data_IF_962984148640
#
_entry.id   IF_962984148640
#
_cell.length_a   1.000
_cell.length_b   1.000
_cell.length_c   1.000
_cell.angle_alpha   90.00
_cell.angle_beta   90.00
_cell.angle_gamma   90.00
#
_symmetry.space_group_name_H-M   'P 1'
#
loop_
_entity.id
_entity.type
_entity.pdbx_description
1 polymer ?
#
# COMPACT_ATOMS: atom_id res chain seq x y z
N UNK A 1 -5.47 0.95 -6.12
CA UNK A 1 -4.81 -0.09 -6.87
C UNK A 1 -4.50 0.79 -8.37
N UNK A 2 -4.14 2.20 -7.99
CA UNK A 2 -4.60 3.05 -9.20
C UNK A 2 -3.23 3.35 -10.39
N UNK A 3 -2.05 2.55 -9.51
CA UNK A 3 -0.81 2.94 -10.24
C UNK A 3 -0.57 1.79 -10.93
N UNK A 4 0.00 2.61 -12.38
CA UNK A 4 0.19 1.69 -14.05
C UNK A 4 1.06 0.18 -13.55
N UNK A 5 0.23 -0.57 -14.44
CA UNK A 5 0.88 -2.07 -14.28
C UNK A 5 0.79 -2.79 -12.52
N UNK A 6 0.19 -2.18 -11.85
CA UNK A 6 -0.35 -2.97 -10.45
C UNK A 6 -1.21 -3.87 -10.88
N UNK A 7 -1.35 -4.90 -10.49
CA UNK A 7 -2.32 -6.00 -10.46
C UNK A 7 -2.48 -6.70 -9.06
N UNK A 8 -2.38 -6.73 -8.25
CA UNK A 8 -2.33 -6.68 -7.12
C UNK A 8 -2.00 -5.86 -5.48
N UNK A 9 -3.13 -5.82 -4.43
CA UNK A 9 -2.16 -4.96 -3.59
C UNK A 9 -2.68 -5.76 -1.74
N UNK A 10 -1.74 -5.76 -1.01
CA UNK A 10 -1.90 -6.96 0.08
C UNK A 10 -1.46 -5.58 1.36
N UNK A 11 -1.90 -5.96 2.49
CA UNK A 11 -1.67 -5.63 3.76
C UNK A 11 -1.18 -6.43 4.48
N UNK A 12 0.09 -6.06 5.04
CA UNK A 12 0.71 -6.65 6.00
C UNK A 12 1.10 -8.79 5.00
N UNK A 13 0.76 -9.65 5.54
CA UNK A 13 0.95 -10.66 4.98
C UNK A 13 -0.30 -11.35 4.15
N UNK A 14 -0.71 -10.31 4.09
CA UNK A 14 -2.08 -10.48 2.47
C UNK A 14 -2.69 -11.67 2.81
N UNK A 15 -2.62 -12.08 1.51
CA UNK A 15 -3.28 -13.52 0.18
C UNK A 15 -2.24 -14.24 1.28
N UNK A 16 -1.42 -14.58 1.87
CA UNK A 16 -0.52 -15.42 3.17
C UNK A 16 -1.62 -15.96 4.27
N UNK A 17 -1.93 -14.92 4.68
CA UNK A 17 -3.43 -15.22 5.78
C UNK A 17 -4.25 -15.74 5.28
N UNK A 18 -5.11 -15.63 4.28
CA UNK A 18 -5.91 -16.35 3.45
C UNK A 18 -6.20 -18.01 3.56
N UNK A 19 -5.10 -18.20 3.60
CA UNK A 19 -4.25 -19.91 3.62
C UNK A 19 -3.76 -20.63 5.05
N UNK A 20 -3.78 -19.83 5.98
CA UNK A 20 -3.95 -20.19 7.97
C UNK A 20 -4.75 -19.74 8.44
N UNK A 21 -4.95 -20.86 9.33
CA UNK A 21 -6.17 -21.07 10.58
C UNK A 21 -5.99 -19.76 11.43
N UNK A 22 -7.02 -19.39 12.11
CA UNK A 22 -7.64 -17.79 12.45
C UNK A 22 -6.66 -17.78 13.27
N UNK A 23 -6.37 -19.22 14.15
CA UNK A 23 -5.44 -19.02 15.67
C UNK A 23 -4.32 -19.00 15.02
N UNK A 24 -3.22 -18.42 14.04
CA UNK A 24 -2.23 -17.93 13.31
C UNK A 24 -2.41 -16.91 12.82
N UNK A 25 -3.42 -16.46 12.65
CA UNK A 25 -3.80 -15.18 11.60
C UNK A 25 -3.80 -14.12 12.06
N UNK A 26 -3.93 -13.82 13.16
CA UNK A 26 -3.88 -12.84 14.07
C UNK A 26 -2.60 -12.26 14.98
N UNK A 27 -2.77 -10.95 15.17
CA UNK A 27 -2.22 -10.67 15.95
C UNK A 27 -2.48 -9.84 17.61
N UNK A 28 -1.69 -10.81 18.32
CA UNK A 28 -2.37 -10.85 19.36
C UNK A 28 -2.12 -9.29 20.56
N UNK A 29 -2.48 -9.02 21.36
CA UNK A 29 -2.56 -7.62 21.94
C UNK A 29 -1.84 -7.85 23.30
N UNK A 30 -0.76 -7.73 23.62
CA UNK A 30 0.28 -7.75 25.00
C UNK A 30 0.31 -6.45 25.65
N UNK A 31 0.55 -6.32 26.62
CA UNK A 31 1.13 -5.41 28.07
C UNK A 31 2.51 -5.14 27.92
N UNK A 32 2.88 -4.15 27.12
CA UNK A 32 4.57 -3.36 27.47
C UNK A 32 4.74 -2.35 28.21
N UNK A 33 6.37 -2.15 28.22
CA UNK A 33 6.30 -0.72 29.08
C UNK A 33 5.93 1.08 28.38
N UNK A 34 5.58 0.10 27.16
CA UNK A 34 5.37 1.37 26.40
C UNK A 34 3.83 1.69 26.17
N UNK A 35 2.70 0.77 26.50
CA UNK A 35 1.25 0.48 25.97
C UNK A 35 0.95 -0.57 26.06
N UNK A 36 0.11 -0.96 25.19
CA UNK A 36 -0.23 -2.14 24.06
C UNK A 36 0.38 -2.49 22.96
N UNK A 37 1.04 -3.33 22.31
CA UNK A 37 2.10 -3.61 21.87
C UNK A 37 0.81 -5.08 20.86
N UNK A 38 1.53 -5.13 20.13
CA UNK A 38 1.32 -6.50 18.72
C UNK A 38 2.38 -7.59 18.89
N UNK A 39 2.20 -8.75 19.01
CA UNK A 39 3.02 -9.92 19.51
C UNK A 39 3.57 -10.26 18.12
N UNK A 40 2.95 -9.86 16.84
CA UNK A 40 3.63 -9.86 15.60
C UNK A 40 2.98 -8.42 14.72
N UNK A 41 3.28 -8.94 13.26
CA UNK A 41 2.81 -7.70 12.54
C UNK A 41 1.91 -8.02 11.25
N UNK A 42 1.61 -9.04 11.18
CA UNK A 42 0.82 -9.99 10.16
C UNK A 42 -0.35 -9.08 9.49
N UNK A 43 -1.08 -8.19 10.53
CA UNK A 43 -2.31 -7.54 10.23
C UNK A 43 -1.21 -5.76 9.21
N UNK A 44 -0.04 -6.03 8.86
CA UNK A 44 0.35 -4.79 7.97
C UNK A 44 0.19 -3.33 8.79
N UNK A 45 -0.30 -3.22 10.23
CA UNK A 45 -0.24 -1.86 10.82
C UNK A 45 -2.05 -1.53 10.38
N UNK A 46 -2.96 -2.37 10.13
CA UNK A 46 -4.36 -1.96 10.17
C UNK A 46 -5.19 -2.94 10.70
N UNK A 47 -6.14 -2.53 11.16
CA UNK A 47 -7.20 -3.76 11.34
C UNK A 47 -8.48 -3.38 11.80
N UNK A 48 -9.78 -3.74 11.05
CA UNK A 48 -11.19 -2.82 10.94
C UNK A 48 -10.57 -1.47 9.98
N UNK A 49 -9.88 -1.70 9.67
CA UNK A 49 -9.74 -0.25 8.27
C UNK A 49 -8.76 0.93 9.15
N UNK A 50 -8.67 0.55 10.16
CA UNK A 50 -7.86 1.91 11.11
C UNK A 50 -6.51 1.35 11.43
N UNK A 51 -5.55 2.28 11.82
CA UNK A 51 -3.96 2.30 11.72
C UNK A 51 -3.92 1.69 13.42
N UNK A 52 -3.65 0.71 13.53
CA UNK A 52 -3.00 0.05 14.61
C UNK A 52 -1.95 0.49 15.61
N UNK A 53 -1.53 1.52 15.54
CA UNK A 53 0.28 1.99 16.06
C UNK A 53 0.83 1.47 15.28
N UNK A 54 1.22 0.13 14.65
CA UNK A 54 2.14 -0.60 14.30
C UNK A 54 2.63 -0.31 13.10
N UNK A 55 3.61 -0.12 12.11
CA UNK A 55 4.31 -0.35 11.22
C UNK A 55 3.22 -0.79 9.76
N UNK A 56 2.55 0.58 8.91
CA UNK A 56 2.05 0.16 8.29
C UNK A 56 3.27 -0.72 6.94
N UNK A 57 1.94 -1.72 6.38
CA UNK A 57 3.06 -2.57 5.35
C UNK A 57 2.42 -2.81 4.12
N UNK A 58 2.50 -2.02 3.24
CA UNK A 58 1.52 -2.86 2.05
C UNK A 58 2.31 -2.98 0.65
N UNK A 59 2.01 -4.48 0.30
CA UNK A 59 2.70 -4.42 -1.24
C UNK A 59 2.01 -4.36 -2.34
N UNK A 60 2.48 -4.37 -3.55
CA UNK A 60 1.94 -4.20 -4.38
C UNK A 60 2.69 -5.17 -5.63
N UNK A 61 1.85 -5.90 -6.42
CA UNK A 61 1.81 -6.83 -7.47
C UNK A 61 2.41 -6.13 -8.77
N UNK A 62 3.31 -5.66 -9.32
CA UNK A 62 3.46 -5.19 -10.40
C UNK A 62 3.73 -6.47 -11.91
N UNK A 63 2.80 -6.40 -13.03
CA UNK A 63 3.25 -6.84 -13.88
C UNK A 63 4.06 -6.54 -14.86
N UNK A 64 4.97 -7.33 -15.65
CA UNK A 64 6.29 -6.43 -16.56
C UNK A 64 5.29 -5.57 -17.40
N UNK A 65 6.12 -4.31 -17.38
CA UNK A 65 5.50 -3.02 -18.40
C UNK A 65 5.95 -2.97 -19.74
N UNK A 66 6.89 -3.17 -19.86
CA UNK A 66 7.94 -3.26 -20.98
C UNK A 66 7.23 -4.20 -22.10
N UNK A 67 6.45 -3.92 -23.10
CA UNK A 67 6.00 -4.97 -24.43
C UNK A 67 7.64 -5.90 -24.79
N UNK A 68 7.59 -6.84 -24.76
CA UNK A 68 8.85 -7.58 -24.93
C UNK A 68 8.83 -8.07 -26.72
N UNK A 69 10.00 -6.81 -27.39
CA UNK A 69 10.16 -6.64 -28.65
C UNK A 69 9.75 -8.35 -29.89
N UNK A 70 8.79 -8.07 -30.69
CA UNK A 70 9.14 -9.49 -31.53
C UNK A 70 8.35 -10.41 -30.61
N UNK A 71 7.81 -10.74 -29.38
CA UNK A 71 6.88 -11.52 -28.82
C UNK A 71 5.80 -11.66 -28.90
N UNK A 72 4.97 -10.61 -28.94
CA UNK A 72 3.74 -10.63 -29.17
C UNK A 72 2.77 -10.38 -30.02
N UNK A 73 1.73 -11.20 -30.85
CA UNK A 73 0.63 -10.61 -32.13
C UNK A 73 0.11 -9.56 -31.84
N UNK A 74 -0.73 -8.76 -32.26
CA UNK A 74 -1.73 -8.00 -31.87
C UNK A 74 -2.41 -8.04 -33.89
N UNK A 75 -3.04 -6.32 -33.81
CA UNK A 75 -3.98 -6.33 -35.15
C UNK A 75 -3.52 -5.05 -35.10
N UNK A 76 -3.26 -4.83 -36.71
CA UNK A 76 -3.16 -3.65 -37.29
C UNK A 76 -4.88 -2.99 -37.39
N UNK A 77 -5.24 -2.11 -36.38
CA UNK A 77 -6.80 -1.31 -36.40
C UNK A 77 -7.17 -0.57 -37.84
N UNK A 78 -6.35 -0.47 -38.89
CA UNK A 78 -6.29 0.48 -39.72
C UNK A 78 -7.00 -1.00 -40.92
N UNK A 79 -5.77 -1.86 -41.10
CA UNK A 79 -6.17 -3.01 -41.81
C UNK A 79 -7.29 -4.15 -41.94
N UNK A 80 -6.97 -4.51 -39.86
CA UNK A 80 -7.87 -5.90 -39.14
C UNK A 80 -7.09 -7.04 -39.31
N UNK A 81 -5.78 -7.00 -40.01
CA UNK A 81 -4.70 -7.87 -39.88
C UNK A 81 -3.94 -8.28 -38.73
N UNK A 82 -3.26 -9.57 -38.69
CA UNK A 82 -1.99 -9.75 -37.57
C UNK A 82 -0.76 -8.68 -38.45
N UNK A 83 -0.18 -8.03 -36.67
CA UNK A 83 0.47 -7.30 -36.80
C UNK A 83 1.67 -7.53 -35.41
N UNK A 84 2.91 -7.29 -35.34
CA UNK A 84 3.80 -7.69 -33.77
C UNK A 84 3.18 -6.56 -33.19
N UNK A 85 3.36 -6.57 -32.16
CA UNK A 85 3.16 -5.64 -31.15
C UNK A 85 4.70 -4.57 -31.12
N UNK A 86 4.38 -3.38 -31.13
CA UNK A 86 5.77 -2.42 -30.95
C UNK A 86 6.01 -2.23 -29.27
N UNK A 87 7.07 -2.28 -28.97
CA UNK A 87 7.50 -1.50 -27.62
C UNK A 87 7.30 0.09 -27.89
N UNK A 88 7.07 0.44 -26.88
CA UNK A 88 7.58 1.87 -26.61
C UNK A 88 8.65 2.34 -25.15
N UNK A 89 9.02 1.29 -24.71
CA UNK A 89 10.05 1.59 -23.85
C UNK A 89 10.67 0.20 -23.85
N UNK A 90 12.08 0.63 -23.48
CA UNK A 90 13.17 -0.47 -23.38
C UNK A 90 13.51 -1.32 -22.33
N UNK A 91 13.40 -0.66 -20.94
CA UNK A 91 14.03 -1.38 -19.99
C UNK A 91 13.40 -2.45 -19.18
N UNK A 92 14.19 -2.99 -19.20
CA UNK A 92 13.56 -4.93 -18.14
C UNK A 92 12.88 -4.48 -17.45
N UNK A 93 13.71 -4.04 -16.62
CA UNK A 93 12.61 -3.74 -15.01
C UNK A 93 12.40 -2.39 -14.60
N UNK A 94 11.19 -2.35 -14.16
CA UNK A 94 10.72 -1.27 -13.45
C UNK A 94 10.29 -1.10 -12.34
N UNK A 95 10.21 -2.06 -11.39
CA UNK A 95 10.09 -2.67 -9.86
C UNK A 95 10.73 -1.75 -8.83
N UNK A 96 11.72 -1.14 -9.03
CA UNK A 96 12.26 -0.38 -7.65
C UNK A 96 11.27 1.10 -8.20
N UNK A 97 11.46 1.54 -9.19
CA UNK A 97 10.58 2.86 -9.46
C UNK A 97 9.46 2.94 -9.58
N UNK A 98 8.39 2.02 -9.16
CA UNK A 98 7.14 1.97 -9.07
C UNK A 98 7.16 1.62 -7.57
N UNK A 99 7.98 1.22 -6.67
CA UNK A 99 8.22 1.34 -5.18
C UNK A 99 8.21 3.03 -4.84
N UNK A 100 9.01 3.97 -5.66
CA UNK A 100 8.84 5.15 -5.05
C UNK A 100 7.70 5.57 -5.28
N UNK A 101 7.06 5.22 -6.67
CA UNK A 101 5.65 5.54 -6.57
C UNK A 101 4.54 4.91 -5.90
N UNK A 102 4.51 4.36 -5.27
CA UNK A 102 3.72 3.20 -4.50
C UNK A 102 4.06 4.60 -2.89
N UNK A 103 5.05 4.56 -2.46
CA UNK A 103 5.46 5.64 -0.90
C UNK A 103 4.59 6.60 -1.54
N UNK A 104 4.59 7.19 -2.50
CA UNK A 104 4.12 8.37 -2.68
C UNK A 104 2.70 8.46 -2.92
N UNK A 105 1.77 7.48 -3.68
CA UNK A 105 0.49 6.97 -3.00
C UNK A 105 0.16 6.78 -1.82
N UNK A 106 0.89 6.42 -1.20
CA UNK A 106 0.49 5.78 0.35
C UNK A 106 0.41 6.74 1.00
N UNK A 107 1.50 7.77 1.01
CA UNK A 107 1.41 8.92 1.57
C UNK A 107 0.30 10.42 1.24
N UNK A 108 -0.16 10.30 0.48
CA UNK A 108 -1.29 10.93 -0.22
C UNK A 108 -2.56 10.74 0.65
N UNK A 109 -2.58 9.33 0.72
CA UNK A 109 -3.93 8.87 1.58
C UNK A 109 -3.45 8.90 3.15
N UNK A 110 -2.54 8.51 3.53
CA UNK A 110 -1.94 9.08 4.98
C UNK A 110 -2.58 10.41 5.26
N UNK A 111 -1.83 11.75 4.29
CA UNK A 111 -1.58 12.43 4.10
C UNK A 111 -3.38 13.09 4.75
N UNK A 112 -4.37 12.42 3.23
CA UNK A 112 -6.06 12.61 3.34
C UNK A 112 -6.70 12.37 4.62
N UNK A 113 -6.26 10.82 5.12
CA UNK A 113 -6.37 10.26 6.47
C UNK A 113 -6.11 11.33 7.60
N UNK A 114 -5.35 11.71 7.77
CA UNK A 114 -4.66 13.27 9.10
C UNK A 114 -5.28 14.30 8.82
N UNK A 115 -5.74 14.96 7.50
CA UNK A 115 -6.30 15.77 7.65
C UNK A 115 -7.84 15.76 7.63
N UNK A 116 -8.41 14.60 7.88
CA UNK A 116 -9.77 14.49 7.95
C UNK A 116 -10.26 13.77 9.52
N UNK A 117 -8.94 13.25 9.84
CA UNK A 117 -9.03 13.21 11.23
C UNK A 117 -8.77 14.18 12.58
N UNK A 118 -7.73 15.33 11.90
CA UNK A 118 -7.45 15.87 12.50
C UNK A 118 -7.53 17.30 12.40
N UNK A 119 -8.67 17.72 11.06
CA UNK A 119 -8.79 19.15 10.89
C UNK A 119 -8.02 19.99 10.95
N UNK A 120 -8.11 21.40 10.24
CA UNK A 120 -7.14 22.62 10.23
C UNK A 120 -6.49 23.30 8.96
N UNK A 121 -6.98 24.21 8.88
CA UNK A 121 -6.44 24.82 7.80
C UNK A 121 -5.01 25.49 7.64
N UNK A 122 -4.11 24.84 8.48
CA UNK A 122 -2.67 25.20 8.20
C UNK A 122 -1.89 23.84 9.17
N UNK A 123 -0.35 23.50 8.64
CA UNK A 123 0.34 22.76 9.56
C UNK A 123 0.53 22.43 10.80
N UNK A 124 -0.02 24.39 11.29
CA UNK A 124 0.42 24.38 12.94
C UNK A 124 -0.48 23.99 13.49
N UNK A 125 -1.91 24.43 13.03
CA UNK A 125 -3.04 23.69 13.80
C UNK A 125 -3.19 22.21 13.50
N UNK A 126 -3.39 21.86 12.38
CA UNK A 126 -3.50 20.40 12.25
C UNK A 126 -2.43 19.64 13.38
N UNK A 127 -0.72 19.91 13.70
CA UNK A 127 0.16 19.99 14.44
C UNK A 127 -0.77 19.87 15.83
N UNK A 128 -1.25 20.98 16.45
CA UNK A 128 -1.78 21.19 17.41
C UNK A 128 -2.43 20.28 18.02
N UNK A 129 -3.56 19.65 16.92
CA UNK A 129 -4.68 19.37 17.08
C UNK A 129 -4.48 17.61 17.08
N UNK A 130 -3.18 17.28 16.72
CA UNK A 130 -2.32 16.16 16.67
C UNK A 130 -2.06 15.40 18.19
N UNK A 131 -1.01 16.60 18.44
CA UNK A 131 -0.58 16.74 19.61
C UNK A 131 -1.85 16.59 20.95
N UNK A 132 -2.47 17.36 20.99
CA UNK A 132 -3.70 17.27 21.88
C UNK A 132 -4.52 15.54 22.12
N UNK A 133 -4.64 15.13 20.56
CA UNK A 133 -5.37 13.55 20.96
C UNK A 133 -4.16 13.02 20.97
N UNK A 134 -2.93 12.97 21.12
CA UNK A 134 -2.09 12.04 21.32
C UNK A 134 -1.86 12.45 22.86
N UNK A 135 -1.83 13.23 23.32
CA UNK A 135 -1.89 13.57 25.08
C UNK A 135 -3.30 13.23 26.20
N UNK A 136 -4.34 13.05 25.10
CA UNK A 136 -5.58 12.83 25.52
C UNK A 136 -5.83 10.69 25.37
N UNK A 137 -4.94 9.98 24.83
CA UNK A 137 -4.82 8.68 24.59
C UNK A 137 -4.57 8.05 26.24
N UNK A 138 -5.84 7.43 26.68
CA UNK A 138 -5.82 6.86 27.82
C UNK A 138 -5.13 5.87 27.40
N UNK A 139 -5.22 4.75 26.76
CA UNK A 139 -4.60 3.78 26.23
C UNK A 139 -3.33 4.26 25.34
N UNK A 140 -1.92 3.72 25.39
CA UNK A 140 -1.24 4.21 24.69
C UNK A 140 -0.56 2.42 23.76
#
# INVERSE_FOLDING_TARGET
>A
MGIQAIKGVEVGDGFGLAAVRGSDAQDEIVNSNEGLARTSGKSGGTEGGMSTGETLRVRAAMKPISTIPRALRTVDISTGEEAPAINQRSDVCAVPAAGVVAEAMVALVLADAISEKFGGDSVTETARNLRTYMENLSVR
#
